data_IF_313823391002
#
_entry.id   IF_313823391002
#
_cell.length_a   1.000
_cell.length_b   1.000
_cell.length_c   1.000
_cell.angle_alpha   90.00
_cell.angle_beta   90.00
_cell.angle_gamma   90.00
#
_symmetry.space_group_name_H-M   'P 1'
#
loop_
_entity.id
_entity.type
_entity.pdbx_description
1 polymer ?
#
# COMPACT_ATOMS: atom_id res chain seq x y z
N UNK A 1 -14.73 19.16 9.59
CA UNK A 1 -15.63 18.42 9.99
C UNK A 1 -14.32 17.75 10.74
N UNK A 2 -14.04 18.12 12.55
CA UNK A 2 -12.66 17.21 12.96
C UNK A 2 -13.54 15.88 13.37
N UNK A 3 -13.04 14.53 12.68
CA UNK A 3 -13.78 13.51 14.01
C UNK A 3 -13.66 13.34 15.17
N UNK A 4 -13.90 12.74 15.56
CA UNK A 4 -13.52 12.39 17.29
C UNK A 4 -12.87 10.79 17.06
N UNK A 5 -11.79 11.10 18.49
CA UNK A 5 -10.85 10.32 18.17
C UNK A 5 -11.15 9.97 19.92
N UNK A 6 -10.91 8.33 20.66
CA UNK A 6 -10.62 7.90 21.61
C UNK A 6 -9.22 7.70 22.12
N UNK A 7 -8.89 7.52 23.14
CA UNK A 7 -7.95 7.44 24.14
C UNK A 7 -7.11 6.86 23.58
N UNK A 8 -7.20 6.06 22.26
CA UNK A 8 -6.40 4.95 21.66
C UNK A 8 -6.00 5.60 20.33
N UNK A 9 -6.58 7.19 19.95
CA UNK A 9 -6.24 7.55 18.63
C UNK A 9 -7.00 7.34 17.82
N UNK A 10 -7.56 6.27 17.84
CA UNK A 10 -8.96 6.01 17.11
C UNK A 10 -10.03 6.51 17.13
N UNK A 11 -10.81 6.26 15.57
CA UNK A 11 -11.96 6.97 15.49
C UNK A 11 -13.09 6.22 16.17
N UNK A 12 -13.67 7.40 16.87
CA UNK A 12 -14.70 6.92 17.27
C UNK A 12 -15.96 6.28 16.63
N UNK A 13 -17.32 5.04 17.03
CA UNK A 13 -17.95 4.89 16.17
C UNK A 13 -18.03 3.73 14.91
N UNK A 14 -15.80 3.20 14.59
CA UNK A 14 -15.98 2.20 14.03
C UNK A 14 -15.57 1.16 14.82
N UNK A 15 -16.05 0.21 14.27
CA UNK A 15 -15.49 -1.01 14.64
C UNK A 15 -14.28 -1.54 14.25
N UNK A 16 -13.07 -1.84 14.38
CA UNK A 16 -11.74 -2.15 14.22
C UNK A 16 -11.65 -3.32 14.32
N UNK A 17 -11.07 -4.18 13.20
CA UNK A 17 -10.80 -5.37 13.64
C UNK A 17 -9.04 -5.67 14.33
N UNK A 18 -8.57 -6.50 14.87
CA UNK A 18 -7.57 -6.95 15.51
C UNK A 18 -6.68 -8.17 14.87
N UNK A 19 -5.28 -7.90 15.16
CA UNK A 19 -4.86 -9.18 15.03
C UNK A 19 -4.41 -10.12 16.39
N UNK A 20 -3.82 -11.09 16.39
CA UNK A 20 -3.61 -11.72 17.81
C UNK A 20 -2.95 -11.51 18.29
N UNK A 21 -1.92 -10.35 17.77
CA UNK A 21 -0.61 -9.37 19.01
C UNK A 21 -1.13 -8.05 19.55
N UNK A 22 -2.55 -7.71 19.03
CA UNK A 22 -3.24 -6.43 19.75
C UNK A 22 -3.06 -5.49 18.49
N UNK A 23 -2.05 -5.75 16.95
CA UNK A 23 -2.46 -4.07 16.19
C UNK A 23 -3.55 -4.26 15.77
N UNK A 24 -3.71 -3.32 15.09
CA UNK A 24 -5.21 -3.12 14.15
C UNK A 24 -4.97 -3.74 12.81
N UNK A 25 -5.57 -5.06 12.32
CA UNK A 25 -5.74 -5.40 11.16
C UNK A 25 -5.87 -4.16 9.74
N UNK A 26 -5.30 -3.93 9.89
CA UNK A 26 -6.01 -2.60 8.52
C UNK A 26 -5.79 -3.42 7.37
N UNK A 27 -5.69 -4.17 6.71
CA UNK A 27 -6.09 -5.10 5.40
C UNK A 27 -7.41 -5.91 5.84
N UNK A 28 -7.76 -6.05 6.74
CA UNK A 28 -9.39 -6.65 7.14
C UNK A 28 -10.10 -5.04 7.23
N UNK A 29 -9.55 -4.03 7.63
CA UNK A 29 -10.51 -2.99 7.84
C UNK A 29 -10.26 -1.70 6.03
N UNK A 30 -10.31 -2.66 5.09
CA UNK A 30 -10.30 -2.27 3.57
C UNK A 30 -11.86 -2.68 3.02
N UNK A 31 -12.49 -2.01 2.63
CA UNK A 31 -14.14 -2.50 2.51
C UNK A 31 -13.81 -3.03 1.08
N UNK A 32 -14.66 -4.45 1.23
CA UNK A 32 -14.48 -6.01 -0.20
C UNK A 32 -14.87 -4.89 -1.13
N UNK A 33 -15.91 -4.20 -1.05
CA UNK A 33 -16.01 -3.21 -2.63
C UNK A 33 -15.37 -2.74 -3.31
N UNK A 34 -14.03 -2.09 -2.67
CA UNK A 34 -12.51 -1.77 -3.14
C UNK A 34 -11.65 -2.43 -3.42
N UNK A 35 -12.33 -4.04 -3.73
CA UNK A 35 -11.43 -5.20 -4.09
C UNK A 35 -12.09 -5.54 -4.99
N UNK A 36 -10.69 -6.03 -5.97
CA UNK A 36 -11.26 -6.89 -7.01
C UNK A 36 -9.81 -7.65 -7.69
N UNK A 37 -10.36 -9.11 -8.34
CA UNK A 37 -9.80 -9.62 -8.74
C UNK A 37 -8.43 -9.03 -9.91
N UNK A 38 -7.31 -9.76 -9.43
CA UNK A 38 -6.03 -9.49 -10.25
C UNK A 38 -6.17 -10.06 -11.91
N UNK A 39 -6.99 -9.69 -12.56
CA UNK A 39 -7.05 -10.42 -14.08
C UNK A 39 -5.73 -10.52 -14.20
N UNK A 40 -4.83 -9.71 -14.00
CA UNK A 40 -3.15 -10.97 -14.76
C UNK A 40 -2.46 -11.87 -14.00
N UNK A 41 -3.02 -11.72 -12.88
CA UNK A 41 -2.54 -13.55 -12.05
C UNK A 41 -3.12 -14.38 -12.73
N UNK A 42 -4.64 -14.37 -12.43
CA UNK A 42 -5.56 -15.65 -13.38
C UNK A 42 -5.02 -15.53 -14.31
N UNK A 43 -4.69 -14.79 -15.56
CA UNK A 43 -5.03 -15.24 -16.88
C UNK A 43 -2.95 -15.64 -17.36
N UNK A 44 -2.15 -15.24 -16.63
CA UNK A 44 -0.83 -15.64 -16.57
C UNK A 44 -0.47 -17.23 -15.74
N UNK A 45 -1.91 -18.07 -15.28
CA UNK A 45 -1.95 -19.33 -14.75
C UNK A 45 -2.91 -19.78 -15.89
N UNK A 46 -3.29 -19.73 -16.44
CA UNK A 46 -4.61 -20.00 -17.51
C UNK A 46 -5.47 -20.83 -16.51
N UNK A 47 -6.02 -19.77 -15.45
CA UNK A 47 -7.27 -20.01 -14.32
C UNK A 47 -8.03 -19.13 -14.65
N UNK A 48 -9.36 -19.33 -14.20
CA UNK A 48 -10.65 -18.80 -14.95
C UNK A 48 -10.67 -17.93 -13.87
N UNK A 49 -11.50 -16.69 -14.53
CA UNK A 49 -11.37 -15.38 -13.23
C UNK A 49 -12.63 -15.43 -12.50
N UNK A 50 -12.28 -15.29 -11.03
CA UNK A 50 -13.17 -15.48 -10.15
C UNK A 50 -14.52 -14.03 -10.24
N UNK A 51 -15.86 -14.19 -9.76
CA UNK A 51 -16.74 -12.99 -10.02
C UNK A 51 -16.27 -12.55 -8.43
N UNK A 52 -16.26 -13.06 -7.20
CA UNK A 52 -16.15 -12.89 -5.99
C UNK A 52 -14.65 -12.57 -5.57
N UNK A 53 -14.45 -11.66 -4.77
CA UNK A 53 -13.13 -11.70 -3.54
C UNK A 53 -13.12 -12.33 -2.65
N UNK A 54 -14.01 -12.92 -2.74
CA UNK A 54 -14.44 -14.18 -0.74
C UNK A 54 -13.18 -15.36 -1.13
N UNK A 55 -12.31 -15.72 -0.50
CA UNK A 55 -11.22 -16.50 -0.55
C UNK A 55 -10.40 -16.51 -1.40
N UNK A 56 -10.12 -15.33 -1.82
CA UNK A 56 -8.83 -14.89 -3.00
C UNK A 56 -8.17 -14.32 -1.55
N UNK A 57 -6.85 -15.24 -2.13
CA UNK A 57 -5.13 -15.04 -1.36
C UNK A 57 -5.05 -12.99 -1.68
N UNK A 58 -4.12 -12.09 -0.98
CA UNK A 58 -3.87 -11.01 -1.06
C UNK A 58 -3.12 -10.64 -2.79
N UNK A 59 -2.12 -11.85 -3.47
CA UNK A 59 -1.48 -11.55 -4.45
C UNK A 59 -2.69 -11.58 -5.53
N UNK A 60 -3.95 -12.58 -5.79
CA UNK A 60 -4.68 -12.66 -6.13
C UNK A 60 -5.59 -11.29 -6.48
N UNK A 61 -5.72 -10.44 -5.70
CA UNK A 61 -6.60 -9.17 -5.66
C UNK A 61 -5.46 -7.56 -5.85
N UNK A 62 -6.40 -6.77 -6.22
CA UNK A 62 -6.19 -5.02 -6.61
C UNK A 62 -6.92 -4.74 -5.52
N UNK A 63 -6.40 -3.49 -5.01
CA UNK A 63 -6.96 -2.29 -4.54
C UNK A 63 -7.28 -0.86 -5.27
N UNK A 64 -8.65 -0.82 -5.52
CA UNK A 64 -8.91 0.53 -5.60
C UNK A 64 -8.20 1.84 -5.12
N UNK A 65 -8.14 2.60 -5.88
CA UNK A 65 -7.45 4.03 -5.14
C UNK A 65 -8.75 4.40 -4.24
N UNK A 66 -9.56 4.40 -4.38
CA UNK A 66 -10.70 5.03 -3.75
C UNK A 66 -10.70 3.74 -1.94
N UNK A 67 -10.14 2.97 -1.93
CA UNK A 67 -10.27 2.06 -0.83
C UNK A 67 -9.18 2.67 -0.12
N UNK A 68 -7.82 2.74 -0.52
CA UNK A 68 -6.95 3.31 -0.06
C UNK A 68 -7.04 4.78 0.50
N UNK A 69 -7.69 5.37 -0.36
CA UNK A 69 -8.13 6.73 0.28
C UNK A 69 -8.95 6.58 1.53
N UNK A 70 -9.77 5.72 1.44
CA UNK A 70 -10.64 5.50 2.73
C UNK A 70 -9.88 4.73 3.56
N UNK A 71 -9.07 3.97 3.79
CA UNK A 71 -8.61 3.05 4.49
C UNK A 71 -6.81 4.52 5.01
N UNK A 72 -6.78 5.22 4.04
CA UNK A 72 -6.25 6.72 4.86
C UNK A 72 -6.63 7.60 5.56
N UNK A 73 -7.67 7.54 5.68
CA UNK A 73 -8.91 8.83 6.26
C UNK A 73 -9.06 8.00 7.44
N UNK A 74 -9.37 6.40 7.38
CA UNK A 74 -9.77 5.90 8.34
C UNK A 74 -8.56 5.97 9.35
N UNK A 75 -7.29 5.69 9.54
CA UNK A 75 -6.07 5.36 9.91
C UNK A 75 -6.07 6.96 10.72
N UNK A 76 -5.92 7.61 9.72
CA UNK A 76 -6.17 9.48 10.15
C UNK A 76 -4.16 9.90 9.74
N UNK A 77 -4.85 10.63 9.17
CA UNK A 77 -3.49 11.59 8.86
C UNK A 77 -3.50 13.46 8.84
N UNK A 78 -2.75 14.20 8.95
CA UNK A 78 -2.93 15.65 9.08
C UNK A 78 -2.52 16.63 7.68
N UNK A 79 -1.62 15.29 7.17
CA UNK A 79 -0.59 16.17 5.93
C UNK A 79 -0.21 15.59 4.98
N UNK A 80 -0.42 15.48 3.49
CA UNK A 80 0.21 14.97 2.53
C UNK A 80 1.03 16.31 2.02
N UNK A 81 2.17 15.51 1.51
CA UNK A 81 3.31 16.29 0.56
C UNK A 81 3.72 15.35 -0.58
N UNK A 82 3.76 16.04 -1.88
CA UNK A 82 4.45 15.63 -2.70
C UNK A 82 5.68 16.20 -3.29
N UNK A 83 6.63 15.56 -3.63
CA UNK A 83 7.91 16.50 -4.18
C UNK A 83 8.04 15.43 -5.37
N UNK A 84 8.24 16.21 -6.57
CA UNK A 84 8.69 15.84 -8.01
C UNK A 84 10.26 15.73 -8.25
N UNK A 85 10.44 14.61 -7.81
CA UNK A 85 11.83 14.00 -8.17
C UNK A 85 12.03 14.49 -9.37
N UNK A 86 11.51 13.98 -10.88
CA UNK A 86 11.58 14.15 -12.09
C UNK A 86 10.34 14.55 -13.21
N UNK A 87 10.24 15.50 -13.62
CA UNK A 87 9.17 15.47 -14.54
C UNK A 87 9.77 15.95 -16.28
N UNK A 88 9.78 15.01 -16.80
CA UNK A 88 9.83 14.77 -18.26
C UNK A 88 8.86 14.27 -19.14
N UNK A 89 9.05 14.63 -20.44
CA UNK A 89 8.13 14.19 -21.46
C UNK A 89 7.37 12.43 -21.18
N UNK A 90 8.54 11.75 -20.89
CA UNK A 90 8.80 10.12 -21.19
C UNK A 90 8.51 9.85 -19.67
N UNK A 91 9.03 10.30 -18.43
CA UNK A 91 9.46 9.76 -17.06
C UNK A 91 8.96 11.19 -16.46
N UNK A 92 7.93 10.50 -15.26
CA UNK A 92 7.55 10.92 -13.77
C UNK A 92 7.45 10.53 -12.63
N UNK A 93 8.56 11.47 -12.17
CA UNK A 93 8.57 10.49 -10.47
C UNK A 93 8.49 11.10 -9.43
N UNK A 94 7.48 11.16 -8.70
CA UNK A 94 7.16 11.69 -7.27
C UNK A 94 7.21 10.84 -6.02
N UNK A 95 7.83 11.75 -4.83
CA UNK A 95 7.88 11.08 -3.73
C UNK A 95 7.08 11.54 -2.83
N UNK A 96 6.11 10.63 -2.05
CA UNK A 96 4.82 10.98 -1.46
C UNK A 96 5.10 11.02 0.31
N UNK A 97 5.13 11.95 1.17
CA UNK A 97 5.17 11.85 2.48
C UNK A 97 3.79 12.16 2.67
N UNK A 98 3.48 11.01 4.27
CA UNK A 98 2.19 11.55 5.24
C UNK A 98 2.40 11.49 5.94
N UNK A 99 1.93 12.97 7.19
CA UNK A 99 2.13 13.24 8.42
C UNK A 99 0.64 12.12 9.13
N UNK A 100 1.31 11.27 9.78
CA UNK A 100 0.09 10.58 10.13
C UNK A 100 -0.33 10.83 11.74
N UNK A 101 -1.51 10.83 11.87
CA UNK A 101 -1.85 11.24 13.41
C UNK A 101 -1.74 10.20 14.22
N UNK A 102 -0.90 10.22 15.19
CA UNK A 102 -0.25 9.12 16.21
C UNK A 102 -1.61 8.21 17.16
N UNK A 103 -1.43 7.10 17.23
CA UNK A 103 -2.65 6.04 17.24
C UNK A 103 -1.89 4.91 18.52
N UNK A 104 -2.37 4.31 19.11
CA UNK A 104 -1.35 3.04 19.94
C UNK A 104 -0.99 1.95 19.03
N UNK A 105 -0.42 2.20 17.93
CA UNK A 105 0.45 1.41 17.41
C UNK A 105 1.86 2.06 17.15
N UNK A 106 1.72 3.56 16.96
CA UNK A 106 2.90 4.28 16.81
C UNK A 106 3.26 5.24 17.41
N UNK A 107 3.52 4.91 18.69
CA UNK A 107 4.09 5.99 19.94
C UNK A 107 3.62 6.36 20.69
N UNK A 108 3.59 6.65 21.88
CA UNK A 108 2.55 7.04 23.39
C UNK A 108 2.51 8.34 23.95
N UNK A 109 2.56 9.13 22.91
CA UNK A 109 1.98 10.61 23.61
C UNK A 109 0.59 10.85 22.98
N UNK A 110 -0.19 9.70 23.16
CA UNK A 110 -1.75 10.03 23.34
C UNK A 110 -2.64 11.16 24.14
N UNK A 111 -1.38 11.83 25.16
CA UNK A 111 -2.33 12.54 25.82
C UNK A 111 -2.52 13.66 25.41
N UNK A 112 -1.39 14.48 24.23
CA UNK A 112 -1.50 15.35 23.46
C UNK A 112 -2.30 16.28 22.65
N UNK A 113 -2.99 17.17 22.96
CA UNK A 113 -4.06 17.63 21.97
C UNK A 113 -3.60 18.80 20.55
N UNK A 114 -3.97 18.67 20.39
CA UNK A 114 -4.32 18.97 18.13
C UNK A 114 -3.65 20.96 18.87
N UNK A 115 -2.84 20.94 18.72
CA UNK A 115 -2.72 22.79 18.80
C UNK A 115 -0.94 22.44 20.00
N UNK A 116 -0.39 21.58 20.53
CA UNK A 116 0.43 21.46 21.05
C UNK A 116 1.76 21.26 20.62
N UNK A 117 2.90 22.00 21.25
CA UNK A 117 4.28 21.87 20.15
C UNK A 117 4.68 20.29 20.10
N UNK A 118 4.45 19.66 21.21
CA UNK A 118 4.75 18.27 21.66
C UNK A 118 3.93 17.90 20.57
N UNK A 119 2.87 17.58 20.26
CA UNK A 119 2.15 17.13 19.45
C UNK A 119 2.44 17.04 17.72
N UNK A 120 2.86 18.53 17.57
CA UNK A 120 3.78 18.91 16.09
C UNK A 120 4.85 17.69 16.71
N UNK A 121 5.74 17.36 17.26
CA UNK A 121 7.22 16.56 17.60
C UNK A 121 6.44 15.17 17.56
N UNK A 122 5.74 14.76 17.99
CA UNK A 122 5.02 13.23 17.92
C UNK A 122 4.19 13.02 16.45
N UNK A 123 4.80 13.65 15.31
CA UNK A 123 3.70 12.74 14.20
C UNK A 123 4.78 11.81 13.47
N UNK A 124 4.32 10.90 13.24
CA UNK A 124 4.82 9.68 12.72
C UNK A 124 4.98 9.93 11.22
N UNK A 125 5.73 10.80 10.28
CA UNK A 125 5.96 10.21 9.25
C UNK A 125 6.14 9.40 8.07
N UNK A 126 5.23 9.04 7.63
CA UNK A 126 6.13 7.94 6.67
C UNK A 126 6.48 8.75 5.11
N UNK A 127 6.89 8.14 4.42
CA UNK A 127 7.65 8.32 2.65
C UNK A 127 7.29 7.45 1.81
N UNK A 128 7.14 7.54 0.91
CA UNK A 128 7.38 6.20 -0.57
C UNK A 128 7.17 6.91 -1.70
N UNK A 129 8.13 6.71 -2.76
CA UNK A 129 8.21 6.86 -4.26
C UNK A 129 7.92 5.81 -5.40
N UNK A 130 7.25 6.67 -5.94
CA UNK A 130 6.47 5.88 -7.24
C UNK A 130 6.83 7.14 -8.51
N UNK A 131 6.60 5.79 -9.30
CA UNK A 131 7.24 6.58 -11.00
C UNK A 131 5.95 6.18 -12.15
N UNK A 132 5.80 7.16 -13.06
CA UNK A 132 5.38 6.97 -14.28
C UNK A 132 5.97 6.93 -15.71
N UNK A 133 6.31 5.93 -16.23
CA UNK A 133 6.82 6.14 -17.58
C UNK A 133 5.85 6.10 -18.65
N UNK A 134 6.61 6.72 -20.20
CA UNK A 134 5.40 5.93 -21.13
C UNK A 134 5.67 4.17 -21.26
N UNK A 135 6.44 3.90 -20.96
CA UNK A 135 6.59 2.12 -20.65
C UNK A 135 6.07 1.52 -20.03
N UNK A 136 5.30 1.94 -18.72
CA UNK A 136 4.40 1.50 -17.49
C UNK A 136 3.45 2.66 -17.73
N UNK A 137 2.41 2.71 -18.62
CA UNK A 137 0.99 3.12 -18.62
C UNK A 137 0.74 2.84 -19.99
N UNK A 138 -0.77 2.72 -19.83
CA UNK A 138 -1.44 2.92 -20.98
C UNK A 138 -1.58 4.24 -21.62
N UNK A 139 -1.81 4.03 -22.94
CA UNK A 139 -2.07 5.25 -24.25
C UNK A 139 -2.97 6.14 -23.50
N UNK A 140 -4.19 5.79 -22.44
CA UNK A 140 -4.70 7.06 -21.51
C UNK A 140 -3.99 7.74 -20.71
N UNK A 141 -3.30 6.75 -19.79
CA UNK A 141 -2.59 7.18 -18.76
C UNK A 141 -1.22 8.18 -18.66
N UNK A 142 -0.87 7.93 -19.99
CA UNK A 142 1.26 8.51 -20.50
C UNK A 142 0.17 10.06 -21.00
N UNK A 143 -0.99 10.64 -21.17
CA UNK A 143 -0.66 12.25 -21.22
C UNK A 143 -1.36 12.85 -19.53
N UNK A 144 -0.55 11.98 -18.79
CA UNK A 144 -1.51 12.23 -17.36
C UNK A 144 -0.14 11.97 -15.97
N UNK A 145 1.23 11.85 -16.95
CA UNK A 145 2.43 10.89 -15.99
C UNK A 145 2.42 11.84 -14.53
N UNK A 146 2.32 12.54 -14.26
CA UNK A 146 2.52 13.60 -13.45
C UNK A 146 1.68 12.98 -12.01
N UNK A 147 0.05 12.95 -12.50
CA UNK A 147 -1.07 12.15 -11.90
C UNK A 147 -0.71 10.54 -11.18
N UNK A 148 -0.24 10.20 -12.20
CA UNK A 148 -0.08 8.34 -12.29
C UNK A 148 1.35 8.39 -11.48
N UNK A 149 2.15 9.53 -11.19
CA UNK A 149 3.11 9.10 -10.64
C UNK A 149 2.74 9.91 -8.73
N UNK A 150 2.13 10.83 -8.69
CA UNK A 150 1.80 11.14 -8.02
C UNK A 150 0.80 9.72 -7.13
N UNK A 151 -0.31 9.52 -7.77
CA UNK A 151 -1.43 8.48 -7.29
C UNK A 151 -0.14 7.11 -6.79
N UNK A 152 0.38 6.78 -7.67
CA UNK A 152 1.22 5.47 -7.40
C UNK A 152 1.83 5.85 -6.08
N UNK A 153 2.57 7.03 -6.04
CA UNK A 153 3.31 7.21 -4.69
C UNK A 153 2.70 7.49 -3.04
N UNK A 154 1.60 7.47 -3.50
CA UNK A 154 0.59 8.08 -2.26
C UNK A 154 -0.25 6.51 -2.20
N UNK A 155 -0.58 5.61 -3.27
CA UNK A 155 -0.82 4.36 -3.06
C UNK A 155 0.45 3.59 -2.07
N UNK A 156 1.33 3.67 -2.73
CA UNK A 156 2.69 2.78 -2.02
C UNK A 156 2.65 3.34 -0.13
N UNK A 157 2.69 4.66 -0.41
CA UNK A 157 3.10 5.36 0.74
C UNK A 157 1.92 4.32 2.37
N UNK A 158 0.71 4.40 1.81
CA UNK A 158 -0.55 4.69 2.14
C UNK A 158 -0.49 2.86 2.82
N UNK A 159 -0.29 2.13 1.86
CA UNK A 159 0.15 0.36 2.24
C UNK A 159 0.91 -0.08 2.67
N UNK A 160 1.83 0.60 2.37
CA UNK A 160 3.27 0.28 3.39
C UNK A 160 3.42 0.23 4.51
N UNK A 161 2.71 1.98 5.03
CA UNK A 161 2.47 1.86 6.67
C UNK A 161 1.65 1.36 7.17
N UNK A 162 0.63 0.59 6.36
CA UNK A 162 0.16 0.03 7.34
C UNK A 162 -0.37 -1.48 7.42
N UNK A 163 1.16 -2.17 6.84
CA UNK A 163 1.19 -3.23 5.90
C UNK A 163 0.28 -3.84 4.95
N UNK A 164 0.08 -3.29 4.37
CA UNK A 164 -1.56 -3.88 3.29
C UNK A 164 -0.82 -4.39 2.09
N UNK A 165 -0.51 -5.84 2.16
CA UNK A 165 0.25 -6.42 0.95
C UNK A 165 -0.68 -6.55 -0.53
N UNK A 166 -2.21 -5.84 -0.21
CA UNK A 166 -2.20 -6.20 -1.69
C UNK A 166 -2.30 -4.85 -2.42
N UNK A 167 -1.58 -4.87 -3.80
CA UNK A 167 -1.46 -3.95 -4.55
C UNK A 167 -2.37 -3.08 -4.92
N UNK A 168 -1.85 -1.54 -4.92
CA UNK A 168 -2.85 -0.94 -5.97
C UNK A 168 -3.09 -1.02 -7.18
N UNK A 169 -4.48 -0.67 -7.55
CA UNK A 169 -4.55 -0.72 -9.02
C UNK A 169 -3.84 0.15 -9.98
N UNK A 170 -3.62 1.29 -9.22
CA UNK A 170 -2.56 2.08 -10.05
C UNK A 170 -0.87 1.84 -9.91
N UNK A 171 -0.76 0.99 -9.40
CA UNK A 171 0.48 0.96 -9.50
C UNK A 171 1.47 -0.24 -10.40
N UNK A 172 -0.07 -1.17 -10.87
CA UNK A 172 0.12 -2.16 -12.07
C UNK A 172 1.06 -1.42 -13.59
N UNK A 173 1.60 -2.21 -13.95
CA UNK A 173 1.71 -1.79 -15.32
C UNK A 173 0.39 -1.86 -16.41
N UNK A 174 0.35 -0.94 -16.81
CA UNK A 174 -0.77 -0.66 -17.85
C UNK A 174 -0.58 -0.29 -19.23
N UNK A 175 0.87 -0.96 -19.68
CA UNK A 175 0.80 -0.67 -21.02
C UNK A 175 0.67 -1.33 -21.89
N UNK A 176 0.21 -1.35 -23.48
CA UNK A 176 0.09 -2.55 -24.06
C UNK A 176 0.45 -3.45 -24.47
N UNK A 177 1.76 -3.08 -23.63
CA UNK A 177 3.05 -4.76 -24.12
C UNK A 177 2.01 -6.07 -23.16
N UNK A 178 1.96 -6.92 -23.98
CA UNK A 178 2.24 -8.52 -23.10
C UNK A 178 2.75 -8.34 -21.91
N UNK A 179 2.19 -9.01 -20.66
CA UNK A 179 2.21 -9.53 -19.17
C UNK A 179 3.69 -9.39 -18.99
N UNK A 180 4.79 -8.66 -18.37
CA UNK A 180 6.35 -9.15 -18.28
C UNK A 180 6.09 -10.75 -18.04
N UNK A 181 7.46 -11.57 -18.18
CA UNK A 181 7.17 -12.95 -18.78
C UNK A 181 7.40 -13.04 -16.99
N UNK A 182 6.81 -13.26 -16.58
CA UNK A 182 7.02 -13.83 -14.78
C UNK A 182 7.95 -15.33 -15.35
N UNK A 183 9.17 -15.16 -14.89
CA UNK A 183 10.01 -15.55 -14.68
C UNK A 183 9.50 -16.94 -13.75
N UNK A 184 8.76 -18.49 -14.78
CA UNK A 184 8.59 -19.78 -13.97
C UNK A 184 9.62 -19.93 -12.90
N UNK A 185 9.01 -19.75 -11.72
CA UNK A 185 10.02 -19.92 -10.68
C UNK A 185 9.29 -21.43 -10.42
N UNK A 186 9.72 -22.09 -11.65
CA UNK A 186 9.64 -23.30 -11.22
C UNK A 186 10.78 -24.26 -10.53
N UNK A 187 11.04 -23.57 -9.36
CA UNK A 187 12.22 -23.84 -7.92
C UNK A 187 11.58 -23.37 -6.63
N UNK A 188 10.68 -23.75 -6.26
CA UNK A 188 10.15 -23.34 -4.83
C UNK A 188 10.76 -23.52 -3.83
N UNK A 189 11.87 -24.52 -4.24
CA UNK A 189 12.01 -25.41 -2.79
C UNK A 189 14.09 -25.04 -2.43
N UNK A 190 14.62 -23.82 -2.97
CA UNK A 190 15.78 -23.88 -2.71
C UNK A 190 16.37 -22.26 -2.94
N UNK A 191 15.46 -21.00 -2.79
CA UNK A 191 16.21 -20.38 -2.53
C UNK A 191 15.34 -19.13 -1.84
N UNK A 192 15.07 -20.11 -0.48
CA UNK A 192 14.68 -18.78 0.83
C UNK A 192 16.03 -18.16 1.52
N UNK A 193 15.63 -17.21 1.45
CA UNK A 193 17.27 -16.37 2.00
C UNK A 193 17.73 -16.72 3.56
N UNK A 194 17.15 -17.86 3.80
CA UNK A 194 17.06 -18.24 5.20
C UNK A 194 18.17 -19.77 5.16
N UNK A 195 17.34 -20.48 3.90
CA UNK A 195 18.34 -21.88 3.22
C UNK A 195 19.52 -21.55 2.93
N UNK A 196 19.29 -20.21 2.22
CA UNK A 196 21.31 -19.59 2.22
C UNK A 196 22.37 -19.23 2.90
N UNK A 197 21.49 -18.63 3.92
CA UNK A 197 22.11 -18.33 5.26
C UNK A 197 22.90 -20.30 6.03
N UNK A 198 21.52 -20.95 5.54
CA UNK A 198 22.22 -21.61 7.08
C UNK A 198 23.36 -22.61 6.61
N UNK A 199 23.24 -23.08 4.79
CA UNK A 199 24.20 -23.64 4.27
C UNK A 199 25.52 -23.02 4.17
N UNK A 200 25.43 -21.36 4.63
CA UNK A 200 26.80 -20.95 4.80
C UNK A 200 27.23 -20.59 6.25
N UNK A 201 26.41 -21.11 6.99
CA UNK A 201 26.92 -21.79 8.29
C UNK A 201 26.98 -22.93 9.09
N UNK A 202 26.79 -23.68 8.13
CA UNK A 202 27.31 -25.46 8.14
C UNK A 202 25.94 -25.97 9.49
N UNK A 203 24.84 -25.23 9.24
CA UNK A 203 23.80 -25.41 10.41
C UNK A 203 22.66 -26.53 9.85
N UNK A 204 22.91 -27.31 8.61
CA UNK A 204 21.99 -28.24 8.08
C UNK A 204 22.04 -29.50 8.64
N UNK A 205 20.80 -29.76 9.42
CA UNK A 205 20.39 -31.04 10.33
C UNK A 205 19.72 -31.98 9.21
#
# INVERSE_FOLDING_TARGET
MSYKRNELGLLEGVKYEYSEDGSINWRAMVDPKHLYPNKGWFETRNQPMPYSVEGLEDNQLLIKLSGIKELAKLRGFDGVRYEVIKCEKDHVAVKCRIHWIPNFESGTYYSLKQGDDDYFNSRVSFEDIANATTDNTSSFAQKFLETIAANRAFVRCVRNFLNVHIVGADEIDSSNGTPPAVAQANNKEKFSPLNVLMDKTGLSH
#
